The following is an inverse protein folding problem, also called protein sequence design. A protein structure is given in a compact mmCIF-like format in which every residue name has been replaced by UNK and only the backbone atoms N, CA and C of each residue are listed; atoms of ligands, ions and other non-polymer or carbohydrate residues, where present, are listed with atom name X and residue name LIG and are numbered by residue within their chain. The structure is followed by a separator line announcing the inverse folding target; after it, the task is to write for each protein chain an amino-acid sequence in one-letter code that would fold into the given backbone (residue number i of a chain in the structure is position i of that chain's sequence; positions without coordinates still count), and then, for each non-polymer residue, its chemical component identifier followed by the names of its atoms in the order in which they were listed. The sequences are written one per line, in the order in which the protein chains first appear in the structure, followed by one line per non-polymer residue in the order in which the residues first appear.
data_IF_703815116191
#
_entry.id   IF_703815116191
#
_cell.length_a   1.000
_cell.length_b   1.000
_cell.length_c   1.000
_cell.angle_alpha   90.00
_cell.angle_beta   90.00
_cell.angle_gamma   90.00
#
_symmetry.space_group_name_H-M   'P 1'
#
loop_
_entity.id
_entity.type
_entity.pdbx_description
1 polymer ?
#
# COMPACT_ATOMS: atom_id res chain seq x y z
N UNK A 1 9.79 -28.72 12.64
CA UNK A 1 9.10 -29.11 11.48
C UNK A 1 7.39 -29.16 11.89
N UNK A 2 7.11 -29.78 12.97
CA UNK A 2 5.76 -29.44 13.30
C UNK A 2 5.40 -28.03 14.03
N UNK A 3 6.26 -27.91 14.87
CA UNK A 3 6.60 -26.44 14.95
C UNK A 3 5.69 -25.78 13.93
N UNK A 4 6.62 -25.48 13.12
CA UNK A 4 6.29 -24.57 11.47
C UNK A 4 5.16 -24.56 11.35
N UNK A 5 4.70 -25.78 11.06
CA UNK A 5 3.10 -26.25 10.58
C UNK A 5 2.50 -25.86 11.39
N UNK A 6 2.45 -25.73 12.93
CA UNK A 6 1.56 -25.26 13.64
C UNK A 6 1.32 -24.05 13.71
N UNK A 7 2.50 -23.18 13.62
CA UNK A 7 2.62 -22.08 13.56
C UNK A 7 1.97 -21.38 12.51
N UNK A 8 2.06 -21.71 10.84
CA UNK A 8 1.44 -21.27 10.06
C UNK A 8 0.02 -21.53 10.22
N UNK A 9 -0.48 -22.67 10.52
CA UNK A 9 -1.56 -22.97 11.01
C UNK A 9 -2.39 -21.82 11.81
N UNK A 10 -1.96 -21.86 12.56
CA UNK A 10 -2.08 -20.67 14.12
C UNK A 10 -2.53 -19.50 13.20
N UNK A 11 -1.42 -18.99 12.36
CA UNK A 11 -1.67 -18.08 11.68
C UNK A 11 -2.84 -17.79 10.70
N UNK A 12 -2.56 -18.44 10.18
CA UNK A 12 -3.61 -18.73 9.01
C UNK A 12 -5.17 -18.23 9.36
N UNK A 13 -5.33 -18.94 10.73
CA UNK A 13 -6.70 -19.41 11.69
C UNK A 13 -7.44 -17.76 12.12
N UNK A 14 -5.88 -17.36 12.52
CA UNK A 14 -6.38 -16.24 12.85
C UNK A 14 -5.66 -14.76 12.23
N UNK A 15 -5.56 -15.38 10.93
CA UNK A 15 -5.06 -14.53 9.93
C UNK A 15 -5.42 -12.94 9.54
N UNK A 16 -6.48 -13.57 9.01
CA UNK A 16 -7.71 -12.08 8.99
C UNK A 16 -7.24 -11.06 9.89
N UNK A 17 -7.58 -11.07 10.68
CA UNK A 17 -7.64 -9.56 11.71
C UNK A 17 -6.28 -9.16 11.94
N UNK A 18 -5.41 -10.32 12.50
CA UNK A 18 -4.22 -9.92 12.29
C UNK A 18 -3.25 -9.21 11.59
N UNK A 19 -3.90 -9.67 10.47
CA UNK A 19 -2.88 -9.69 9.00
C UNK A 19 -3.60 -8.14 8.31
N UNK A 20 -4.60 -7.89 8.63
CA UNK A 20 -5.51 -6.77 8.25
C UNK A 20 -4.72 -5.39 9.41
N UNK A 21 -4.63 -5.77 10.35
CA UNK A 21 -3.77 -4.71 11.33
C UNK A 21 -2.74 -4.67 11.05
N UNK A 22 -1.92 -5.42 10.56
CA UNK A 22 -0.56 -5.61 10.33
C UNK A 22 -0.43 -4.58 8.75
N UNK A 23 -1.16 -4.62 7.89
CA UNK A 23 -1.25 -4.21 7.11
C UNK A 23 -1.55 -2.43 6.50
N UNK A 24 -2.17 -2.43 7.71
CA UNK A 24 -3.06 -1.51 8.32
C UNK A 24 -1.44 -0.58 8.58
N UNK A 25 -0.66 -1.11 10.01
CA UNK A 25 0.83 -0.04 10.48
C UNK A 25 1.57 -0.16 9.73
N UNK A 26 1.67 -1.44 8.44
CA UNK A 26 2.85 -1.17 7.14
C UNK A 26 2.54 0.13 6.67
N UNK A 27 0.96 0.19 6.15
CA UNK A 27 0.80 1.34 5.11
C UNK A 27 1.11 2.75 6.05
N UNK A 28 0.49 2.61 7.28
CA UNK A 28 0.78 4.07 8.65
C UNK A 28 2.54 4.28 8.39
N UNK A 29 3.62 3.63 8.35
CA UNK A 29 4.88 3.58 8.16
C UNK A 29 5.44 4.34 7.01
N UNK A 30 4.64 3.81 6.27
CA UNK A 30 5.25 4.36 4.55
C UNK A 30 4.29 6.12 4.72
N UNK A 31 2.86 5.78 4.96
CA UNK A 31 2.52 7.40 4.84
C UNK A 31 3.08 8.31 6.03
N UNK A 32 3.83 7.56 7.38
CA UNK A 32 4.75 8.36 8.41
C UNK A 32 6.05 9.13 7.30
N UNK A 33 6.79 8.09 7.41
CA UNK A 33 8.26 8.62 6.19
C UNK A 33 7.31 9.83 4.98
N UNK A 34 6.57 9.30 3.98
CA UNK A 34 5.71 10.66 3.12
C UNK A 34 5.10 11.82 4.05
N UNK A 35 4.75 11.30 5.29
CA UNK A 35 4.49 13.14 5.78
C UNK A 35 5.82 13.95 6.22
N UNK A 36 6.96 12.82 6.90
CA UNK A 36 8.02 13.24 7.11
C UNK A 36 9.28 14.09 6.03
N UNK A 37 8.84 14.06 4.59
CA UNK A 37 9.54 14.51 3.70
C UNK A 37 8.66 15.51 3.41
N UNK A 38 7.60 16.04 3.38
CA UNK A 38 6.65 17.66 3.59
C UNK A 38 8.06 18.14 4.08
N UNK A 39 8.84 18.57 4.34
CA UNK A 39 9.92 19.15 4.94
C UNK A 39 10.46 19.77 3.59
N UNK A 40 11.25 18.47 2.79
CA UNK A 40 12.27 18.40 1.87
C UNK A 40 11.04 18.74 0.44
N UNK A 41 10.33 18.34 0.24
CA UNK A 41 9.58 19.02 -1.24
C UNK A 41 7.96 19.16 -1.11
N UNK A 42 7.64 19.64 -1.73
CA UNK A 42 5.84 19.63 -1.63
C UNK A 42 4.94 17.99 -1.75
N UNK A 43 3.57 18.38 -1.11
CA UNK A 43 3.15 17.49 -1.24
C UNK A 43 2.53 16.72 -2.52
N UNK A 44 3.00 17.24 -3.67
CA UNK A 44 2.46 16.54 -5.08
C UNK A 44 3.86 16.16 -5.10
N UNK A 45 5.10 16.81 -5.13
CA UNK A 45 5.38 15.82 -5.45
C UNK A 45 6.55 14.36 -4.21
N UNK A 46 5.73 14.74 -2.73
CA UNK A 46 6.14 13.10 -2.24
C UNK A 46 4.97 12.62 -2.92
N UNK A 47 3.71 12.90 -3.03
CA UNK A 47 3.33 12.01 -3.62
C UNK A 47 3.74 10.82 -4.54
N UNK A 48 3.99 11.77 -5.45
CA UNK A 48 4.70 10.86 -6.88
C UNK A 48 5.88 10.05 -6.76
N UNK A 49 6.67 10.73 -5.28
CA UNK A 49 8.10 9.65 -5.01
C UNK A 49 7.43 8.62 -4.46
N UNK A 50 6.50 8.60 -3.75
CA UNK A 50 5.71 7.44 -3.01
C UNK A 50 5.30 6.39 -3.71
N UNK A 51 4.71 7.07 -5.01
CA UNK A 51 4.02 6.12 -6.33
C UNK A 51 5.19 5.38 -7.12
N UNK A 52 6.07 6.31 -6.99
CA UNK A 52 7.14 5.80 -7.77
C UNK A 52 8.28 4.24 -7.17
N UNK A 53 7.81 4.85 -5.82
CA UNK A 53 8.82 3.31 -4.96
C UNK A 53 8.22 3.06 -4.68
N UNK A 54 6.48 2.78 -5.09
CA UNK A 54 5.52 1.57 -4.74
C UNK A 54 5.74 0.89 -6.06
N UNK A 55 6.02 1.54 -7.35
CA UNK A 55 5.96 0.74 -8.45
C UNK A 55 7.53 0.20 -8.67
N UNK A 56 8.50 0.51 -8.16
CA UNK A 56 9.97 0.16 -8.12
C UNK A 56 9.66 -1.43 -7.04
N UNK A 57 9.13 -1.18 -6.19
CA UNK A 57 8.94 -2.44 -5.25
C UNK A 57 8.09 -3.89 -5.89
N UNK A 58 7.17 -3.05 -6.20
CA UNK A 58 6.20 -4.02 -6.77
C UNK A 58 6.72 -4.63 -7.99
N UNK A 59 7.53 -4.21 -8.84
CA UNK A 59 8.13 -4.65 -10.15
C UNK A 59 9.19 -5.62 -9.73
N UNK A 60 10.06 -5.46 -8.38
CA UNK A 60 11.12 -5.79 -7.70
C UNK A 60 10.19 -7.48 -7.41
N UNK A 61 8.92 -7.60 -6.41
CA UNK A 61 8.43 -9.00 -6.04
C UNK A 61 7.59 -9.63 -7.36
N UNK A 62 7.45 -9.19 -8.44
CA UNK A 62 7.14 -9.82 -9.80
C UNK A 62 8.66 -10.33 -9.99
N UNK A 63 9.59 -9.98 -10.65
CA UNK A 63 10.61 -9.90 -10.38
C UNK A 63 11.22 -11.40 -9.80
N UNK A 64 11.41 -11.39 -8.29
CA UNK A 64 11.67 -12.10 -7.84
C UNK A 64 11.03 -13.43 -7.81
N UNK A 65 9.69 -13.67 -8.14
CA UNK A 65 8.55 -14.36 -8.23
C UNK A 65 8.86 -15.11 -9.64
N UNK A 66 9.44 -14.52 -10.63
CA UNK A 66 9.39 -14.99 -11.78
C UNK A 66 10.85 -16.32 -12.09
N UNK A 67 10.55 -16.93 -13.03
CA UNK A 67 11.58 -18.24 -12.46
C UNK A 67 12.74 -17.82 -13.89
N UNK A 68 12.47 -17.30 -14.50
CA UNK A 68 13.25 -16.82 -15.69
C UNK A 68 12.35 -15.98 -16.53
N UNK A 69 13.52 -15.17 -18.03
CA UNK A 69 13.26 -14.47 -18.75
C UNK A 69 11.24 -14.39 -19.03
N UNK A 70 11.37 -15.40 -19.71
CA UNK A 70 10.16 -16.19 -20.39
C UNK A 70 9.13 -16.05 -19.19
N UNK A 71 9.10 -16.89 -17.85
CA UNK A 71 8.11 -16.33 -17.17
C UNK A 71 7.65 -14.95 -17.03
N UNK A 72 9.01 -14.52 -16.63
CA UNK A 72 8.92 -12.84 -16.23
C UNK A 72 8.44 -11.88 -17.35
N UNK A 73 8.22 -12.45 -18.72
CA UNK A 73 7.46 -11.33 -19.82
C UNK A 73 6.05 -11.60 -19.56
N UNK A 74 5.57 -13.18 -19.30
CA UNK A 74 4.44 -13.51 -18.98
C UNK A 74 3.83 -13.11 -17.68
N UNK A 75 4.67 -12.63 -17.11
CA UNK A 75 3.94 -12.27 -15.90
C UNK A 75 3.78 -10.93 -15.73
N UNK A 76 4.72 -10.08 -16.87
CA UNK A 76 4.65 -8.34 -16.12
C UNK A 76 3.20 -7.88 -17.04
N UNK A 77 3.05 -8.32 -18.05
CA UNK A 77 1.16 -7.76 -18.45
C UNK A 77 0.37 -8.43 -16.86
N UNK A 78 0.37 -9.06 -16.67
CA UNK A 78 -0.63 -9.51 -16.14
C UNK A 78 -0.55 -8.75 -14.63
N UNK A 79 0.57 -8.54 -14.31
CA UNK A 79 1.18 -7.48 -13.09
C UNK A 79 0.85 -6.37 -13.03
N UNK A 80 0.86 -5.43 -14.04
CA UNK A 80 0.41 -4.54 -14.82
C UNK A 80 -1.30 -4.53 -14.74
N UNK A 81 -1.88 -5.18 -14.70
CA UNK A 81 -3.12 -4.99 -15.14
C UNK A 81 -3.91 -5.37 -13.39
N UNK A 82 -3.16 -6.43 -12.96
CA UNK A 82 -3.53 -6.41 -11.67
C UNK A 82 -3.35 -5.09 -10.29
N UNK A 83 -1.96 -4.64 -10.67
CA UNK A 83 -1.55 -3.63 -10.10
C UNK A 83 -2.16 -2.01 -10.13
N UNK A 84 -2.45 -2.09 -11.69
CA UNK A 84 -3.48 -1.04 -11.78
C UNK A 84 -4.96 -1.15 -11.42
N UNK A 85 -5.60 -2.20 -11.41
CA UNK A 85 -7.17 -2.52 -10.83
C UNK A 85 -6.79 -1.89 -9.52
N UNK A 86 -5.82 -2.65 -8.69
CA UNK A 86 -5.65 -2.34 -7.62
C UNK A 86 -5.71 -0.73 -6.93
N UNK A 87 -4.88 -0.26 -7.87
CA UNK A 87 -4.38 1.25 -7.22
C UNK A 87 -5.90 1.59 -7.84
N UNK A 88 -5.85 1.53 -8.77
CA UNK A 88 -7.68 2.18 -8.79
C UNK A 88 -8.87 2.26 -7.86
N UNK A 89 -8.47 0.89 -7.64
CA UNK A 89 -10.00 0.87 -6.76
C UNK A 89 -9.71 1.26 -5.25
N UNK A 90 -8.54 1.11 -4.68
CA UNK A 90 -7.96 2.14 -3.54
C UNK A 90 -8.06 3.26 -3.59
N UNK A 91 -7.73 3.95 -4.88
CA UNK A 91 -7.67 5.58 -4.85
C UNK A 91 -8.56 5.98 -5.02
N UNK A 92 -9.70 5.21 -5.40
CA UNK A 92 -11.22 5.33 -5.29
C UNK A 92 -12.08 5.60 -4.46
N UNK A 93 -11.52 4.31 -3.44
CA UNK A 93 -12.31 4.19 -2.14
C UNK A 93 -11.67 5.78 -1.10
N UNK A 94 -10.13 6.02 -1.57
CA UNK A 94 -9.77 7.18 -0.40
C UNK A 94 -10.34 8.26 -1.06
N UNK A 95 -10.44 8.49 -2.54
CA UNK A 95 -11.11 9.86 -2.42
C UNK A 95 -12.49 9.78 -1.99
N UNK A 96 -13.86 8.70 -2.29
CA UNK A 96 -14.38 9.17 -1.59
C UNK A 96 -14.82 8.88 -0.22
N UNK A 97 -13.75 8.94 0.37
CA UNK A 97 -13.44 9.41 2.36
C UNK A 97 -13.37 10.29 2.18
N UNK A 98 -12.53 11.01 1.33
CA UNK A 98 -11.97 12.57 1.43
C UNK A 98 -13.51 13.26 0.75
N UNK A 99 -14.24 12.66 0.00
CA UNK A 99 -15.69 13.56 -0.32
C UNK A 99 -16.33 13.71 0.62
N UNK A 100 -16.78 12.59 1.28
CA UNK A 100 -17.31 12.84 3.09
C UNK A 100 -16.98 13.65 3.94
N UNK A 101 -15.68 13.74 3.83
CA UNK A 101 -15.17 14.71 4.46
C UNK A 101 -15.85 16.44 4.41
N UNK A 102 -15.49 16.27 2.72
CA UNK A 102 -15.54 18.05 1.73
C UNK A 102 -17.45 18.07 2.26
N UNK A 103 -18.35 17.27 2.24
CA UNK A 103 -19.62 17.30 2.32
C UNK A 103 -19.87 17.72 3.98
N UNK A 104 -18.78 17.43 4.99
CA UNK A 104 -19.35 17.91 6.11
C UNK A 104 -18.48 19.06 6.34
N UNK A 105 -18.38 19.77 5.52
CA UNK A 105 -17.64 21.13 5.35
C UNK A 105 -16.16 21.50 6.15
N UNK A 106 -15.40 20.57 6.32
CA UNK A 106 -14.06 20.64 6.78
C UNK A 106 -13.02 20.75 6.24
N UNK A 107 -12.44 21.40 6.42
CA UNK A 107 -11.35 21.66 6.15
C UNK A 107 -9.86 20.89 5.82
N UNK A 108 -10.43 19.99 5.16
CA UNK A 108 -9.42 18.43 5.35
C UNK A 108 -8.33 18.61 4.25
N UNK A 109 -8.78 18.95 3.11
CA UNK A 109 -7.61 18.90 1.68
C UNK A 109 -6.69 19.31 1.84
N UNK A 110 -6.18 19.69 2.72
CA UNK A 110 -4.77 20.42 2.61
C UNK A 110 -3.95 19.57 3.50
N UNK A 111 -4.21 18.84 4.36
CA UNK A 111 -3.87 18.43 5.37
C UNK A 111 -3.49 17.20 5.01
N UNK A 112 -2.06 16.70 5.35
CA UNK A 112 -1.43 15.20 4.82
C UNK A 112 -2.48 14.15 5.60
N UNK A 113 -1.78 13.10 4.82
CA UNK A 113 -2.70 11.93 5.56
C UNK A 113 -2.72 11.73 7.18
N UNK A 114 -3.88 10.94 7.31
CA UNK A 114 -3.42 10.26 8.89
C UNK A 114 -2.83 9.10 8.61
N UNK A 115 -2.34 9.02 9.78
CA UNK A 115 -2.24 7.14 10.30
C UNK A 115 -3.23 6.99 10.53
N UNK A 116 -3.26 5.20 10.95
CA UNK A 116 -4.62 4.91 11.42
C UNK A 116 -3.75 5.18 13.17
N UNK A 117 -2.54 4.46 13.30
CA UNK A 117 -1.90 5.01 14.51
C UNK A 117 -1.68 6.68 14.57
N UNK A 118 -2.48 7.21 15.40
CA UNK A 118 -2.25 8.55 15.92
C UNK A 118 -0.83 8.02 16.90
N UNK A 119 -0.11 9.34 16.77
CA UNK A 119 1.24 9.29 17.25
C UNK A 119 1.64 10.45 17.72
#
# INVERSE_FOLDING_TARGET
MEQDTTGRNRRAVMADEDLDKQFRQVADSFISVANSQLDVMNKENVGMALLYAASRFNAFVVASNSANLEAFKGDRDKAMEFFGAEYLRMLGANLSDHELVFEEDKPYGHLPPRTTNPS
#
